data_IF_080288148126
#
_entry.id   IF_080288148126
#
_cell.length_a   1.000
_cell.length_b   1.000
_cell.length_c   1.000
_cell.angle_alpha   90.00
_cell.angle_beta   90.00
_cell.angle_gamma   90.00
#
_symmetry.space_group_name_H-M   'P 1'
#
loop_
_entity.id
_entity.type
_entity.pdbx_description
1 polymer ?
#
# COMPACT_ATOMS: atom_id res chain seq x y z
N UNK A 1 80.71 11.77 -5.38
CA UNK A 1 80.86 10.78 -3.98
C UNK A 1 80.52 9.84 -4.48
N UNK A 2 80.57 8.84 -3.50
CA UNK A 2 80.07 7.29 -3.47
C UNK A 2 79.00 7.40 -2.78
N UNK A 3 77.37 7.30 -3.29
CA UNK A 3 76.44 6.94 -2.79
C UNK A 3 76.47 5.12 -1.52
N UNK A 4 76.66 5.30 -0.30
CA UNK A 4 76.99 4.33 0.69
C UNK A 4 75.46 3.67 0.71
N UNK A 5 75.76 2.44 0.09
CA UNK A 5 74.40 1.16 0.24
C UNK A 5 74.75 1.06 1.60
N UNK A 6 72.54 1.54 2.04
CA UNK A 6 72.19 0.68 3.39
C UNK A 6 71.79 -0.38 3.59
N UNK A 7 72.60 -1.33 3.71
CA UNK A 7 71.73 -2.57 3.66
C UNK A 7 70.84 -2.98 4.80
N UNK A 8 69.50 -3.20 4.67
CA UNK A 8 68.26 -3.38 5.19
C UNK A 8 68.76 -4.39 6.46
N UNK A 9 68.90 -5.65 5.95
CA UNK A 9 69.52 -7.02 6.56
C UNK A 9 70.83 -7.00 7.84
N UNK A 10 71.55 -5.83 7.11
CA UNK A 10 73.02 -5.45 8.50
C UNK A 10 71.87 -4.81 9.46
N UNK A 11 72.19 -5.30 10.75
CA UNK A 11 71.51 -4.91 12.16
C UNK A 11 72.43 -3.45 12.66
N UNK A 12 73.48 -3.24 12.10
CA UNK A 12 74.06 -1.93 12.11
C UNK A 12 73.81 -0.89 11.30
N UNK A 13 73.12 -1.07 10.24
CA UNK A 13 72.31 -0.11 9.47
C UNK A 13 70.69 0.22 10.05
N UNK A 14 70.33 -0.71 10.08
CA UNK A 14 68.94 -0.66 11.10
C UNK A 14 68.23 -1.58 11.78
N UNK A 15 67.30 -1.40 12.57
CA UNK A 15 66.62 -2.45 13.29
C UNK A 15 65.29 -3.63 12.22
N UNK A 16 65.61 -3.83 11.19
CA UNK A 16 64.69 -4.11 10.56
C UNK A 16 64.58 -5.91 10.90
N UNK A 17 65.73 -5.98 11.19
CA UNK A 17 65.84 -7.44 11.42
C UNK A 17 65.00 -7.26 12.90
N UNK A 18 65.80 -6.73 13.69
CA UNK A 18 64.77 -7.25 15.09
C UNK A 18 63.19 -6.75 14.98
N UNK A 19 62.95 -6.06 13.99
CA UNK A 19 61.49 -5.45 13.66
C UNK A 19 60.68 -7.37 13.03
N UNK A 20 61.32 -7.66 11.94
CA UNK A 20 60.72 -8.90 11.44
C UNK A 20 60.72 -10.19 12.77
N UNK A 21 61.67 -10.22 13.42
CA UNK A 21 61.64 -11.61 14.32
C UNK A 21 60.41 -11.01 15.55
N UNK A 22 60.58 -10.12 15.96
CA UNK A 22 59.25 -9.48 16.90
C UNK A 22 58.17 -9.91 16.34
N UNK A 23 57.90 -9.15 15.19
CA UNK A 23 56.51 -9.60 14.14
C UNK A 23 56.56 -11.24 13.82
N UNK A 24 57.29 -12.13 13.92
CA UNK A 24 57.20 -13.19 13.55
C UNK A 24 57.10 -14.55 14.87
N UNK A 25 58.04 -14.17 15.37
CA UNK A 25 57.61 -14.69 16.91
C UNK A 25 57.00 -14.52 18.25
N UNK A 26 56.55 -13.33 18.08
CA UNK A 26 55.52 -12.79 19.44
C UNK A 26 54.88 -12.31 19.24
N UNK A 27 54.77 -11.44 17.78
CA UNK A 27 53.35 -10.41 18.05
C UNK A 27 52.68 -11.01 17.60
N UNK A 28 52.86 -11.61 16.16
CA UNK A 28 51.81 -12.91 15.34
C UNK A 28 51.05 -13.38 15.75
N UNK A 29 50.89 -13.90 17.36
CA UNK A 29 50.14 -15.07 17.69
C UNK A 29 49.14 -14.07 18.98
N UNK A 30 49.89 -13.05 19.34
CA UNK A 30 49.40 -11.99 20.48
C UNK A 30 48.62 -11.12 19.48
N UNK A 31 48.85 -11.12 18.51
CA UNK A 31 48.00 -10.33 17.44
C UNK A 31 46.74 -10.81 17.32
N UNK A 32 46.94 -12.29 17.31
CA UNK A 32 45.75 -13.03 16.45
C UNK A 32 44.91 -13.12 17.80
N UNK A 33 45.26 -13.30 18.84
CA UNK A 33 44.85 -13.59 20.30
C UNK A 33 44.11 -12.14 20.71
N UNK A 34 44.71 -10.94 20.70
CA UNK A 34 44.26 -9.97 20.64
C UNK A 34 43.09 -9.67 20.00
N UNK A 35 42.76 -10.12 18.69
CA UNK A 35 42.39 -9.84 17.30
C UNK A 35 40.95 -10.76 17.90
N UNK A 36 40.79 -11.55 18.26
CA UNK A 36 40.19 -12.86 19.03
C UNK A 36 39.08 -12.84 20.15
N UNK A 37 40.34 -12.44 21.06
CA UNK A 37 39.58 -12.06 22.18
C UNK A 37 38.34 -10.52 22.91
N UNK A 38 38.99 -9.67 22.13
CA UNK A 38 38.73 -8.35 22.05
C UNK A 38 38.05 -7.85 20.46
N UNK A 39 38.19 -7.74 19.24
CA UNK A 39 37.78 -7.58 18.30
C UNK A 39 36.81 -7.83 17.61
N UNK A 40 36.67 -9.22 17.85
CA UNK A 40 35.75 -10.58 17.23
C UNK A 40 34.88 -10.85 18.73
N UNK A 41 35.45 -10.35 19.85
CA UNK A 41 34.25 -10.79 20.74
C UNK A 41 33.38 -9.52 20.63
N UNK A 42 33.55 -8.07 20.64
CA UNK A 42 32.87 -7.39 20.77
C UNK A 42 31.73 -7.21 19.38
N UNK A 43 32.42 -7.52 18.64
CA UNK A 43 31.80 -7.60 17.06
C UNK A 43 30.27 -8.61 17.25
N UNK A 44 31.04 -9.82 18.00
CA UNK A 44 30.11 -11.02 18.16
C UNK A 44 29.06 -10.30 19.31
N UNK A 45 29.36 -9.78 20.46
CA UNK A 45 28.32 -9.24 21.19
C UNK A 45 27.39 -8.19 20.55
N UNK A 46 28.05 -7.16 19.87
CA UNK A 46 27.19 -6.54 19.02
C UNK A 46 26.15 -7.15 18.07
N UNK A 47 26.68 -7.67 17.25
CA UNK A 47 25.91 -8.80 16.17
C UNK A 47 24.74 -9.49 17.14
N UNK A 48 25.10 -10.44 17.85
CA UNK A 48 24.15 -10.95 19.05
C UNK A 48 22.90 -10.03 19.75
N UNK A 49 23.20 -8.80 19.87
CA UNK A 49 22.44 -7.73 20.54
C UNK A 49 21.57 -7.37 19.02
N UNK A 50 21.99 -6.85 17.87
CA UNK A 50 21.29 -6.32 16.77
C UNK A 50 20.23 -7.67 16.42
N UNK A 51 20.74 -8.70 16.41
CA UNK A 51 19.73 -10.32 16.24
C UNK A 51 18.84 -10.58 17.60
N UNK A 52 18.88 -9.73 18.80
CA UNK A 52 18.19 -9.92 19.73
C UNK A 52 18.66 -10.61 21.22
N UNK A 53 19.62 -11.09 20.73
CA UNK A 53 19.98 -12.21 21.84
C UNK A 53 21.10 -11.41 22.90
N UNK A 54 20.70 -10.85 24.02
CA UNK A 54 21.18 -10.03 25.32
C UNK A 54 22.33 -11.16 26.00
N UNK A 55 22.88 -11.06 26.45
CA UNK A 55 23.78 -12.08 27.31
C UNK A 55 23.07 -11.46 29.03
N UNK A 56 22.59 -13.26 29.27
CA UNK A 56 22.03 -12.73 31.19
C UNK A 56 22.73 -13.61 31.97
N UNK A 57 22.69 -13.40 32.71
CA UNK A 57 23.60 -13.65 34.38
C UNK A 57 24.44 -14.47 34.18
N UNK A 58 25.40 -15.05 34.68
CA UNK A 58 26.51 -16.11 35.00
C UNK A 58 25.66 -17.13 35.23
N UNK A 59 24.30 -17.09 35.75
CA UNK A 59 23.38 -17.95 36.65
C UNK A 59 22.57 -18.43 35.77
N UNK A 60 22.42 -17.71 34.59
CA UNK A 60 21.38 -17.98 33.52
C UNK A 60 21.32 -19.97 32.98
N UNK A 61 20.68 -20.62 33.59
CA UNK A 61 20.40 -21.94 32.86
C UNK A 61 21.09 -21.64 31.07
N UNK A 62 22.03 -22.33 30.79
CA UNK A 62 22.94 -22.53 29.44
C UNK A 62 21.34 -21.87 28.37
N UNK A 63 21.27 -20.27 28.00
CA UNK A 63 20.12 -20.32 27.11
C UNK A 63 19.88 -20.59 25.98
N UNK A 64 19.37 -21.66 25.18
CA UNK A 64 19.56 -22.49 24.12
C UNK A 64 19.41 -21.52 22.82
N UNK A 65 20.21 -21.13 22.44
CA UNK A 65 20.05 -20.06 21.27
C UNK A 65 19.10 -20.56 20.17
N UNK A 66 18.87 -22.12 20.19
CA UNK A 66 18.30 -22.52 19.47
C UNK A 66 17.02 -22.38 19.90
N UNK A 67 16.26 -22.37 21.03
CA UNK A 67 15.01 -21.80 21.29
C UNK A 67 14.78 -20.56 21.22
N UNK A 68 15.92 -19.70 20.89
CA UNK A 68 15.31 -17.89 20.76
C UNK A 68 15.48 -18.33 18.57
N UNK A 69 15.85 -18.93 18.21
CA UNK A 69 16.15 -18.89 17.01
C UNK A 69 14.26 -19.29 16.47
N UNK A 70 14.26 -20.31 17.08
CA UNK A 70 12.70 -20.62 17.01
C UNK A 70 11.76 -19.79 17.28
N UNK A 71 11.86 -19.40 18.44
CA UNK A 71 11.11 -18.04 18.44
C UNK A 71 10.93 -16.73 17.92
N UNK A 72 12.30 -16.12 17.08
CA UNK A 72 12.12 -15.41 16.39
C UNK A 72 11.71 -16.01 14.86
N UNK A 73 11.94 -17.20 14.55
CA UNK A 73 11.27 -17.24 13.32
C UNK A 73 9.50 -17.60 13.38
N UNK A 74 9.54 -18.46 14.65
CA UNK A 74 7.69 -18.45 14.75
C UNK A 74 7.24 -16.28 14.87
N UNK A 75 7.62 -15.69 15.43
CA UNK A 75 7.71 -14.43 15.44
C UNK A 75 7.07 -13.49 14.32
N UNK A 76 8.09 -13.73 12.99
CA UNK A 76 8.70 -13.61 11.89
C UNK A 76 7.50 -13.94 10.66
N UNK A 77 6.91 -15.63 11.05
CA UNK A 77 6.13 -16.09 10.35
C UNK A 77 4.68 -15.76 10.57
N UNK A 78 4.47 -15.22 12.19
CA UNK A 78 3.29 -14.81 12.42
C UNK A 78 3.06 -12.80 11.85
N UNK A 79 4.39 -12.23 12.06
CA UNK A 79 4.21 -11.37 11.25
C UNK A 79 3.78 -10.90 9.56
N UNK A 80 4.52 -12.05 9.19
CA UNK A 80 4.17 -12.41 7.36
C UNK A 80 2.74 -12.87 7.40
N UNK A 81 2.10 -13.55 8.51
CA UNK A 81 0.63 -13.93 7.73
C UNK A 81 -0.41 -12.79 8.45
N UNK A 82 -0.38 -12.24 9.37
CA UNK A 82 -1.07 -11.24 9.74
C UNK A 82 -0.79 -10.12 8.47
N UNK A 83 0.02 -9.85 8.09
CA UNK A 83 0.44 -8.85 6.74
C UNK A 83 -0.25 -9.27 5.76
N UNK A 84 -0.45 -10.00 5.41
CA UNK A 84 -1.11 -11.36 4.53
C UNK A 84 -2.43 -10.84 4.27
N UNK A 85 -2.81 -11.19 6.15
CA UNK A 85 -4.41 -11.40 6.47
C UNK A 85 -4.90 -9.63 5.92
N UNK A 86 -4.18 -8.16 6.65
CA UNK A 86 -4.34 -7.19 6.02
C UNK A 86 -4.90 -6.73 4.84
N UNK A 87 -3.45 -7.65 4.11
CA UNK A 87 -3.96 -7.44 2.86
C UNK A 87 -4.41 -8.14 2.22
N UNK A 88 -4.93 -8.84 2.42
CA UNK A 88 -6.51 -9.90 1.82
C UNK A 88 -7.67 -9.03 2.11
N UNK A 89 -7.86 -8.40 3.94
CA UNK A 89 -8.97 -7.91 4.32
C UNK A 89 -9.19 -6.91 3.36
N UNK A 90 -8.04 -5.72 3.36
CA UNK A 90 -8.37 -4.50 2.04
C UNK A 90 -8.27 -4.80 0.78
N UNK A 91 -7.99 -5.89 0.33
CA UNK A 91 -8.59 -6.28 -1.00
C UNK A 91 -10.18 -6.44 -0.98
N UNK A 92 -10.55 -7.74 0.19
CA UNK A 92 -11.81 -7.73 -0.10
C UNK A 92 -13.22 -6.76 0.49
N UNK A 93 -12.37 -5.81 1.26
CA UNK A 93 -13.15 -4.56 1.27
C UNK A 93 -12.82 -3.29 0.49
N UNK A 94 -12.28 -3.42 -0.37
CA UNK A 94 -12.21 -2.31 -1.33
C UNK A 94 -12.49 -2.98 -3.12
N UNK A 95 -13.09 -4.53 -3.04
CA UNK A 95 -14.02 -5.00 -3.76
C UNK A 95 -15.45 -5.03 -3.12
N UNK A 96 -15.97 -5.07 -2.32
CA UNK A 96 -17.16 -4.87 -1.69
C UNK A 96 -17.53 -3.25 -2.02
N UNK A 97 -16.97 -2.78 -1.80
CA UNK A 97 -16.91 -0.75 -1.73
C UNK A 97 -16.91 -0.74 -3.18
N UNK A 98 -16.49 -1.25 -3.98
CA UNK A 98 -16.12 -0.89 -5.61
C UNK A 98 -17.44 -1.55 -6.18
N UNK A 99 -18.30 -2.70 -5.71
CA UNK A 99 -19.00 -3.14 -5.87
C UNK A 99 -20.58 -2.27 -5.28
N UNK A 100 -20.64 -2.13 -4.63
CA UNK A 100 -21.51 -0.89 -3.93
C UNK A 100 -21.38 -0.01 -4.63
N UNK A 101 -20.50 0.49 -4.54
CA UNK A 101 -20.54 1.99 -6.04
C UNK A 101 -21.05 2.02 -7.37
N UNK A 102 -20.62 0.60 -8.17
CA UNK A 102 -21.24 0.00 -9.28
C UNK A 102 -22.83 0.25 -9.24
N UNK A 103 -22.91 -0.61 -7.91
CA UNK A 103 -24.74 -0.88 -8.02
C UNK A 103 -25.55 0.22 -7.49
N UNK A 104 -24.80 1.53 -6.67
CA UNK A 104 -25.49 2.56 -6.80
C UNK A 104 -25.39 3.35 -8.35
N UNK A 105 -24.60 3.69 -9.12
CA UNK A 105 -24.36 4.18 -10.29
C UNK A 105 -25.44 4.15 -11.50
N UNK A 106 -25.13 1.94 -11.16
CA UNK A 106 -26.45 1.59 -11.94
C UNK A 106 -28.09 1.90 -11.70
N UNK A 107 -28.69 2.08 -10.37
CA UNK A 107 -29.81 2.21 -10.34
C UNK A 107 -29.83 4.07 -10.06
N UNK A 108 -29.27 4.77 -9.76
CA UNK A 108 -29.44 5.96 -10.31
C UNK A 108 -29.54 6.53 -11.64
N UNK A 109 -28.64 5.67 -12.52
CA UNK A 109 -28.68 5.72 -14.04
C UNK A 109 -30.63 4.98 -14.15
N UNK A 110 -30.87 4.02 -13.84
CA UNK A 110 -32.09 3.68 -14.28
C UNK A 110 -33.12 4.57 -13.36
N UNK A 111 -33.10 5.16 -12.46
CA UNK A 111 -33.90 6.44 -11.93
C UNK A 111 -34.22 7.62 -12.71
N UNK A 112 -32.78 7.99 -13.66
CA UNK A 112 -32.66 8.51 -14.25
C UNK A 112 -33.57 8.64 -15.99
N UNK A 113 -33.16 7.53 -16.00
CA UNK A 113 -33.58 6.65 -17.22
C UNK A 113 -35.31 6.63 -17.34
N UNK A 114 -35.75 6.54 -16.15
CA UNK A 114 -36.98 6.23 -15.80
C UNK A 114 -37.90 7.71 -15.67
N UNK A 115 -37.27 8.42 -15.08
CA UNK A 115 -37.38 10.40 -15.01
C UNK A 115 -37.40 10.71 -15.91
N UNK A 116 -36.81 10.29 -16.89
CA UNK A 116 -36.37 11.27 -18.33
C UNK A 116 -37.92 10.55 -19.05
N UNK A 117 -37.94 9.08 -19.23
CA UNK A 117 -39.41 9.13 -19.44
C UNK A 117 -40.84 9.39 -19.08
N UNK A 118 -40.61 9.45 -17.88
CA UNK A 118 -41.82 9.62 -17.37
C UNK A 118 -41.87 11.81 -17.94
N UNK A 119 -41.35 12.48 -17.45
CA UNK A 119 -41.00 13.75 -18.33
C UNK A 119 -41.54 13.51 -19.83
N UNK A 120 -40.53 12.99 -20.63
CA UNK A 120 -41.26 13.04 -21.94
C UNK A 120 -42.58 12.81 -22.19
N UNK A 121 -43.03 11.47 -21.80
CA UNK A 121 -44.62 11.30 -21.68
C UNK A 121 -45.46 12.61 -21.01
N UNK A 122 -45.01 13.49 -20.23
CA UNK A 122 -45.66 14.48 -19.27
C UNK A 122 -45.82 15.55 -20.09
N UNK A 123 -44.88 16.21 -21.11
CA UNK A 123 -44.37 17.19 -22.22
C UNK A 123 -45.57 16.60 -22.97
N UNK A 124 -45.12 15.37 -23.50
CA UNK A 124 -46.55 15.11 -24.98
C UNK A 124 -47.97 15.17 -24.78
N UNK A 125 -48.11 14.38 -23.79
CA UNK A 125 -49.46 14.74 -23.03
C UNK A 125 -50.29 16.42 -22.61
N UNK A 126 -49.48 16.75 -22.10
CA UNK A 126 -49.50 18.50 -22.16
C UNK A 126 -49.92 19.20 -23.15
N UNK A 127 -48.74 18.88 -24.61
CA UNK A 127 -48.88 19.79 -26.33
C UNK A 127 -50.19 18.87 -26.54
N UNK A 128 -50.64 17.71 -26.28
CA UNK A 128 -52.06 16.93 -27.05
C UNK A 128 -52.86 17.83 -26.05
N UNK A 129 -53.22 18.20 -24.76
CA UNK A 129 -54.10 18.98 -23.90
C UNK A 129 -54.13 20.05 -24.47
N UNK A 130 -53.25 21.07 -24.45
CA UNK A 130 -53.26 22.40 -25.04
C UNK A 130 -53.73 22.27 -26.70
N UNK A 131 -53.70 21.54 -27.69
CA UNK A 131 -53.82 20.91 -28.61
C UNK A 131 -54.98 20.52 -28.95
N UNK A 132 -56.06 19.79 -28.08
CA UNK A 132 -57.08 19.90 -27.95
C UNK A 132 -57.99 20.86 -27.13
N UNK A 133 -57.58 21.81 -26.01
CA UNK A 133 -58.20 22.97 -25.64
C UNK A 133 -58.62 23.62 -26.57
N UNK A 134 -56.97 24.24 -27.83
CA UNK A 134 -57.09 24.90 -28.98
C UNK A 134 -58.55 24.87 -29.78
N UNK A 135 -58.33 23.26 -30.27
CA UNK A 135 -59.51 23.24 -31.03
C UNK A 135 -61.12 23.08 -30.18
N UNK A 136 -61.11 22.61 -28.90
CA UNK A 136 -62.00 23.08 -28.05
C UNK A 136 -62.88 24.41 -28.27
N UNK A 137 -62.00 25.23 -27.78
CA UNK A 137 -61.89 26.62 -27.99
C UNK A 137 -62.92 26.75 -29.17
N UNK A 138 -62.12 26.81 -30.41
CA UNK A 138 -62.67 27.37 -32.06
C UNK A 138 -63.58 26.33 -32.30
N UNK A 139 -64.36 24.89 -31.75
CA UNK A 139 -65.37 24.64 -32.37
C UNK A 139 -66.41 25.15 -31.20
N UNK A 140 -65.99 25.71 -29.84
CA UNK A 140 -67.25 26.49 -29.53
C UNK A 140 -67.91 27.61 -29.65
N UNK A 141 -66.68 28.67 -29.95
CA UNK A 141 -66.83 29.85 -31.11
C UNK A 141 -67.14 29.56 -32.53
N UNK A 142 -67.72 28.98 -33.07
CA UNK A 142 -68.31 28.27 -34.47
C UNK A 142 -69.79 28.02 -34.29
N UNK A 143 -69.59 27.23 -32.72
CA UNK A 143 -70.96 26.75 -32.53
C UNK A 143 -71.89 27.85 -32.17
N UNK A 144 -71.39 28.96 -31.53
CA UNK A 144 -71.71 30.30 -30.67
C UNK A 144 -72.48 31.14 -31.59
N UNK A 145 -71.52 31.07 -32.98
CA UNK A 145 -72.12 31.71 -34.20
C UNK A 145 -72.87 31.28 -35.25
N UNK A 146 -73.57 30.26 -35.11
CA UNK A 146 -74.53 29.97 -35.92
C UNK A 146 -75.92 30.16 -35.49
N UNK A 147 -76.51 31.38 -36.11
CA UNK A 147 -77.92 31.57 -36.26
C UNK A 147 -79.44 30.39 -36.00
N UNK A 148 -80.11 30.64 -34.73
CA UNK A 148 -81.05 29.59 -34.83
C UNK A 148 -82.32 29.99 -35.64
N UNK A 149 -81.67 29.84 -37.18
CA UNK A 149 -82.66 29.66 -37.92
C UNK A 149 -84.29 28.83 -37.72
N UNK A 150 -85.39 29.04 -37.50
CA UNK A 150 -86.54 28.83 -36.85
C UNK A 150 -87.32 28.44 -38.43
N UNK A 151 -87.26 27.70 -38.94
CA UNK A 151 -87.73 27.82 -40.85
C UNK A 151 -89.32 27.98 -39.96
N UNK A 152 -89.73 28.67 -40.19
CA UNK A 152 -91.57 28.68 -40.31
C UNK A 152 -91.40 29.27 -42.03
N UNK A 153 -91.44 28.06 -42.47
CA UNK A 153 -92.29 28.17 -43.95
C UNK A 153 -93.90 27.80 -44.17
N UNK A 154 -94.17 28.97 -44.56
CA UNK A 154 -95.74 28.84 -44.48
C UNK A 154 -96.74 28.28 -46.14
N UNK A 155 -97.31 27.25 -45.89
CA UNK A 155 -98.76 27.14 -46.83
C UNK A 155 -99.16 25.75 -46.36
#
# INVERSE_FOLDING_TARGET
MPIMCVSVENESHCDFVKLREMLIRVNMEDLREQTHARHYELYRRCKLEEMGFKDTDPDSQPFSLQETYEAKRKEFLGDLQKKEEEMRQMFVSKVKETEAELKEKERERLHQEEKRKVEEKRRDLEEEMNSFNRRKVAAETLSLSQPLKKDKDKK
#
